data_IF_048873596532
#
_entry.id   IF_048873596532
#
_cell.length_a   1.000
_cell.length_b   1.000
_cell.length_c   1.000
_cell.angle_alpha   90.00
_cell.angle_beta   90.00
_cell.angle_gamma   90.00
#
_symmetry.space_group_name_H-M   'P 1'
#
loop_
_entity.id
_entity.type
_entity.pdbx_description
1 polymer ?
#
# COMPACT_ATOMS: atom_id res chain seq x y z
N UNK A 1 24.50 -16.74 5.76
CA UNK A 1 23.98 -15.62 5.74
C UNK A 1 23.31 -15.28 4.41
N UNK A 2 21.89 -15.58 3.94
CA UNK A 2 21.31 -15.38 2.38
C UNK A 2 21.01 -14.31 1.99
N UNK A 3 21.94 -13.59 1.28
CA UNK A 3 21.56 -12.30 0.64
C UNK A 3 20.34 -12.61 -0.37
N UNK A 4 19.37 -11.96 -0.58
CA UNK A 4 18.46 -11.95 -1.34
C UNK A 4 18.56 -10.54 -2.18
N UNK A 5 18.67 -10.58 -3.71
CA UNK A 5 18.81 -9.86 -4.51
C UNK A 5 17.45 -9.67 -5.46
N UNK A 6 16.62 -8.75 -5.39
CA UNK A 6 15.67 -8.22 -6.35
C UNK A 6 16.05 -7.11 -7.14
N UNK A 7 15.74 -7.63 -8.46
CA UNK A 7 16.19 -7.32 -10.41
C UNK A 7 14.89 -7.08 -10.68
N UNK A 8 14.92 -5.71 -10.95
CA UNK A 8 13.64 -5.19 -11.67
C UNK A 8 14.02 -4.55 -12.91
N UNK A 9 14.12 -4.81 -14.03
CA UNK A 9 14.24 -4.39 -15.20
C UNK A 9 12.80 -3.50 -15.84
N UNK A 10 12.66 -2.12 -16.17
CA UNK A 10 11.74 -2.05 -16.57
C UNK A 10 11.81 -1.87 -18.37
N UNK A 11 10.53 -2.10 -18.98
CA UNK A 11 9.83 -2.41 -19.99
C UNK A 11 9.33 -1.39 -20.83
N UNK A 12 8.53 -1.19 -20.04
CA UNK A 12 7.80 0.25 -20.41
C UNK A 12 8.13 0.85 -19.16
N UNK A 13 7.63 2.42 -19.21
CA UNK A 13 7.48 3.81 -18.17
C UNK A 13 6.88 3.25 -17.07
N UNK A 14 7.12 3.58 -16.10
CA UNK A 14 6.58 3.74 -14.78
C UNK A 14 5.14 3.81 -14.73
N UNK A 15 4.86 5.16 -15.54
CA UNK A 15 3.59 5.84 -15.17
C UNK A 15 2.54 4.56 -16.24
N UNK A 16 3.53 4.61 -17.54
CA UNK A 16 2.37 3.52 -18.20
C UNK A 16 2.01 2.05 -17.47
N UNK A 17 2.88 1.43 -16.47
CA UNK A 17 2.80 0.29 -15.20
C UNK A 17 1.59 0.55 -14.67
N UNK A 18 1.29 1.95 -14.07
CA UNK A 18 0.47 2.24 -12.82
C UNK A 18 -0.85 2.60 -12.83
N UNK A 19 -1.45 1.95 -14.37
CA UNK A 19 -2.76 2.36 -15.00
C UNK A 19 -3.09 3.14 -14.59
N UNK A 20 -3.01 4.83 -14.22
CA UNK A 20 -3.65 5.28 -13.53
C UNK A 20 -4.95 5.78 -14.40
N UNK A 21 -6.14 5.76 -13.77
CA UNK A 21 -7.59 6.45 -14.44
C UNK A 21 -7.26 8.20 -15.56
N UNK A 22 -8.04 8.00 -16.26
CA UNK A 22 -7.69 9.78 -16.88
C UNK A 22 -8.17 10.61 -16.52
N UNK A 23 -8.69 10.88 -15.00
CA UNK A 23 -9.50 11.62 -14.52
C UNK A 23 -9.60 11.39 -12.67
N UNK A 24 -9.53 12.35 -11.85
CA UNK A 24 -9.76 12.69 -10.30
C UNK A 24 -11.38 12.49 -10.48
N UNK A 25 -12.24 11.90 -9.37
CA UNK A 25 -13.05 12.78 -9.44
C UNK A 25 -13.61 14.11 -9.63
N UNK A 26 -13.13 14.78 -9.52
CA UNK A 26 -13.49 16.36 -9.86
C UNK A 26 -12.97 16.16 -11.25
N UNK A 27 -13.17 15.80 -11.90
CA UNK A 27 -12.84 16.10 -13.63
C UNK A 27 -11.41 16.46 -14.06
N UNK A 28 -10.23 16.60 -12.68
CA UNK A 28 -8.80 17.20 -13.62
C UNK A 28 -8.50 15.93 -13.84
N UNK A 29 -7.52 16.09 -15.29
CA UNK A 29 -7.20 14.87 -15.75
C UNK A 29 -5.70 14.59 -15.47
N UNK A 30 -5.64 13.20 -14.65
CA UNK A 30 -4.21 12.66 -14.73
C UNK A 30 -3.24 12.83 -15.94
N UNK A 31 -2.20 13.93 -15.82
CA UNK A 31 -1.16 13.88 -16.40
C UNK A 31 0.01 13.11 -16.32
N UNK A 32 0.61 12.73 -17.04
CA UNK A 32 2.09 11.97 -16.59
C UNK A 32 3.31 13.46 -16.69
N UNK A 33 3.56 13.78 -15.62
CA UNK A 33 4.78 15.21 -14.94
C UNK A 33 5.97 14.66 -15.87
N UNK A 34 6.32 13.15 -16.04
CA UNK A 34 7.92 12.83 -16.37
C UNK A 34 7.82 12.77 -17.27
N UNK A 35 6.77 12.97 -18.71
CA UNK A 35 7.04 12.57 -19.75
C UNK A 35 7.75 13.79 -20.69
N UNK A 36 7.88 15.07 -19.62
CA UNK A 36 8.25 16.97 -20.40
C UNK A 36 9.77 16.22 -20.27
N UNK A 37 9.83 15.96 -18.66
CA UNK A 37 11.88 15.75 -18.40
C UNK A 37 12.59 15.16 -18.70
N UNK A 38 12.18 14.38 -20.03
CA UNK A 38 13.25 13.25 -20.54
C UNK A 38 13.75 11.95 -19.49
N UNK A 39 12.67 11.60 -18.53
CA UNK A 39 12.74 10.65 -17.90
C UNK A 39 13.11 9.27 -18.39
N UNK A 40 13.71 8.59 -17.61
CA UNK A 40 14.21 6.88 -18.13
C UNK A 40 12.59 6.24 -17.68
N UNK A 41 12.73 5.20 -18.32
CA UNK A 41 11.46 4.04 -17.61
C UNK A 41 11.19 3.96 -16.41
N UNK A 42 12.29 3.94 -15.76
CA UNK A 42 12.18 3.84 -14.44
C UNK A 42 12.32 5.49 -13.27
N UNK A 43 11.34 6.22 -14.23
CA UNK A 43 11.55 7.55 -13.09
C UNK A 43 10.13 7.27 -12.71
N UNK A 44 9.93 7.56 -11.15
CA UNK A 44 10.76 8.55 -10.57
C UNK A 44 12.04 7.89 -9.74
N UNK A 45 11.98 6.41 -9.69
CA UNK A 45 13.02 6.02 -9.53
C UNK A 45 14.31 5.81 -9.92
N UNK A 46 14.54 7.06 -10.23
CA UNK A 46 15.87 6.76 -11.31
C UNK A 46 16.95 7.79 -10.60
N UNK A 47 16.96 8.19 -9.37
CA UNK A 47 17.40 8.75 -8.69
C UNK A 47 17.75 8.72 -7.16
N UNK A 48 18.49 9.41 -6.79
CA UNK A 48 18.33 8.71 -4.92
C UNK A 48 17.43 8.77 -4.21
N UNK A 49 16.68 7.47 -3.46
CA UNK A 49 15.64 7.74 -2.67
C UNK A 49 16.18 6.96 -1.10
N UNK A 50 15.22 7.21 -0.43
CA UNK A 50 15.08 6.43 1.22
C UNK A 50 14.02 5.50 0.15
N UNK A 51 14.02 4.53 0.68
CA UNK A 51 12.60 3.25 0.58
C UNK A 51 12.76 2.90 2.29
N UNK A 52 11.40 3.27 2.54
CA UNK A 52 10.35 3.35 3.91
C UNK A 52 9.47 1.80 3.91
N UNK A 53 9.82 0.48 5.10
CA UNK A 53 8.77 -0.26 4.52
C UNK A 53 8.02 -0.36 6.17
N UNK A 54 7.08 -0.37 5.40
CA UNK A 54 6.26 -0.26 7.36
C UNK A 54 4.89 -1.71 6.86
N UNK A 55 4.50 -1.78 8.32
CA UNK A 55 3.24 -3.11 8.16
C UNK A 55 2.42 -2.16 8.58
N UNK A 56 0.82 -2.16 8.81
CA UNK A 56 -0.06 -1.22 8.97
C UNK A 56 -1.26 -2.03 8.97
N UNK A 57 -2.45 -1.79 9.75
CA UNK A 57 -3.79 -2.35 9.94
C UNK A 57 -4.79 -1.38 10.27
N UNK A 58 -6.18 -1.22 9.14
CA UNK A 58 -6.98 0.01 9.86
C UNK A 58 -7.19 0.20 8.19
N UNK A 59 -6.62 -0.38 6.98
CA UNK A 59 -6.88 0.19 5.71
C UNK A 59 -8.70 0.61 5.16
N UNK A 60 -9.13 1.51 5.02
CA UNK A 60 -10.42 1.92 4.45
C UNK A 60 -10.54 2.20 3.21
N UNK A 61 -9.88 1.80 2.61
CA UNK A 61 -9.61 1.90 0.41
C UNK A 61 -10.69 1.03 -0.13
N UNK A 62 -11.21 0.17 0.38
CA UNK A 62 -12.03 -1.24 -0.12
C UNK A 62 -10.99 -2.67 -0.70
N UNK A 63 -9.95 -2.54 0.27
CA UNK A 63 -8.98 -3.50 -0.54
C UNK A 63 -9.11 -5.26 0.49
N UNK A 64 -10.01 -4.41 1.77
CA UNK A 64 -10.32 -5.82 2.92
C UNK A 64 -11.84 -5.52 2.81
N UNK A 65 -12.92 -6.34 2.70
CA UNK A 65 -13.65 -6.10 2.37
C UNK A 65 -14.43 -5.87 3.51
N UNK A 66 -15.80 -5.52 3.76
CA UNK A 66 -16.19 -4.64 4.86
C UNK A 66 -17.65 -6.22 5.57
N UNK A 67 -17.59 -6.68 6.81
CA UNK A 67 -18.46 -7.59 7.11
C UNK A 67 -17.35 -9.01 6.79
N UNK A 68 -16.18 -9.26 5.93
CA UNK A 68 -15.24 -10.27 6.33
C UNK A 68 -14.25 -10.37 6.72
N UNK A 69 -13.63 -11.74 6.90
CA UNK A 69 -12.55 -12.01 7.80
C UNK A 69 -12.27 -11.72 9.25
N UNK A 70 -13.65 -10.84 9.96
CA UNK A 70 -13.54 -10.48 11.34
C UNK A 70 -13.32 -9.43 11.11
N UNK A 71 -13.04 -8.34 10.28
CA UNK A 71 -12.30 -7.12 9.82
C UNK A 71 -13.98 -6.56 11.07
N UNK A 72 -13.36 -5.58 11.79
CA UNK A 72 -14.35 -4.92 13.44
C UNK A 72 -14.58 -3.95 12.65
N UNK A 73 -14.41 -3.12 11.18
CA UNK A 73 -14.12 -1.92 10.67
C UNK A 73 -15.24 -1.44 9.79
N UNK A 74 -15.75 -0.77 9.14
CA UNK A 74 -16.72 -0.43 7.99
C UNK A 74 -16.00 0.84 7.53
N UNK A 75 -15.35 0.64 6.11
CA UNK A 75 -14.61 1.72 5.57
C UNK A 75 -15.09 2.94 5.32
N UNK A 76 -16.45 3.67 4.76
CA UNK A 76 -16.93 4.59 5.22
C UNK A 76 -17.50 5.11 5.93
N UNK A 77 -17.51 4.33 7.18
CA UNK A 77 -17.75 4.74 8.42
C UNK A 77 -17.40 5.86 8.83
N UNK A 78 -18.14 7.19 9.72
CA UNK A 78 -17.19 7.89 10.16
C UNK A 78 -16.65 7.82 11.32
N UNK A 79 -16.71 7.10 12.11
CA UNK A 79 -16.18 6.43 13.19
C UNK A 79 -15.33 4.84 13.35
N UNK A 80 -14.84 4.90 11.91
CA UNK A 80 -13.94 3.49 11.80
C UNK A 80 -12.66 3.27 12.38
N UNK A 81 -12.06 4.60 12.69
CA UNK A 81 -10.70 4.54 13.10
C UNK A 81 -10.93 4.46 14.96
N UNK A 82 -12.17 4.72 15.43
CA UNK A 82 -12.25 4.74 16.80
C UNK A 82 -12.62 2.84 16.98
N UNK A 83 -13.29 2.70 15.83
CA UNK A 83 -13.66 1.28 16.10
C UNK A 83 -12.17 0.38 15.90
N UNK A 84 -11.79 0.67 14.91
CA UNK A 84 -10.16 -0.21 14.72
C UNK A 84 -9.35 0.05 16.51
N UNK A 85 -9.55 0.96 16.62
CA UNK A 85 -8.84 1.48 17.83
C UNK A 85 -9.19 0.74 19.15
N UNK A 86 -10.27 0.36 19.30
CA UNK A 86 -11.24 -0.09 20.51
C UNK A 86 -11.22 -1.79 20.19
N UNK A 87 -10.95 -2.43 19.22
CA UNK A 87 -10.75 -3.72 19.15
C UNK A 87 -9.37 -4.17 18.76
N UNK A 88 -9.09 -3.09 19.06
CA UNK A 88 -7.06 -3.50 18.96
C UNK A 88 -6.71 -4.51 19.59
N UNK A 89 -7.69 -5.00 20.80
CA UNK A 89 -7.20 -6.25 21.45
C UNK A 89 -7.03 -7.58 20.52
N UNK A 90 -7.91 -7.66 19.50
CA UNK A 90 -8.01 -8.99 18.43
C UNK A 90 -7.33 -8.38 17.43
N UNK A 91 -5.95 -7.52 17.61
CA UNK A 91 -5.17 -7.80 16.63
C UNK A 91 -4.10 -7.24 16.71
N UNK A 92 -3.81 -6.84 17.99
CA UNK A 92 -2.14 -6.70 18.51
C UNK A 92 -1.79 -7.90 18.71
N UNK A 93 -2.60 -8.83 19.12
CA UNK A 93 -1.96 -10.17 19.22
C UNK A 93 -1.38 -11.32 18.47
N UNK A 94 -1.80 -10.80 17.34
CA UNK A 94 -1.53 -11.38 16.18
C UNK A 94 0.23 -11.08 15.90
N UNK A 95 0.05 -9.90 16.46
CA UNK A 95 1.66 -9.23 16.21
C UNK A 95 3.01 -9.52 17.16
N UNK A 96 2.35 -9.92 18.44
CA UNK A 96 3.10 -11.08 19.26
C UNK A 96 3.54 -12.48 19.12
N UNK A 97 3.13 -12.96 17.67
CA UNK A 97 3.22 -14.10 17.26
C UNK A 97 4.43 -14.33 16.45
N UNK A 98 4.07 -12.71 15.58
CA UNK A 98 5.29 -12.61 14.95
C UNK A 98 6.51 -12.02 15.18
N UNK A 99 6.62 -11.94 16.40
CA UNK A 99 8.20 -11.22 16.48
C UNK A 99 9.16 -12.86 16.89
N UNK A 100 8.57 -14.19 16.29
CA UNK A 100 9.85 -15.04 16.60
C UNK A 100 9.69 -15.37 14.84
N UNK A 101 8.86 -15.28 14.28
CA UNK A 101 8.91 -15.34 12.67
C UNK A 101 9.33 -13.97 12.06
N UNK A 102 9.77 -13.42 11.17
CA UNK A 102 10.25 -12.41 10.25
C UNK A 102 8.86 -12.76 9.40
N UNK A 103 8.35 -11.47 9.14
CA UNK A 103 6.87 -11.63 8.49
C UNK A 103 6.13 -12.78 8.24
N UNK A 104 4.59 -12.34 8.97
CA UNK A 104 3.52 -13.29 9.02
C UNK A 104 2.85 -12.09 9.41
N UNK A 105 2.13 -11.66 8.62
CA UNK A 105 0.78 -10.49 8.93
C UNK A 105 -0.92 -12.10 8.42
N UNK A 106 -0.72 -12.82 9.95
CA UNK A 106 -2.67 -12.71 9.52
C UNK A 106 -3.31 -11.13 9.71
N UNK A 107 -3.51 -11.01 8.63
CA UNK A 107 -4.46 -9.86 8.31
C UNK A 107 -5.78 -10.42 7.80
N UNK A 108 -6.66 -9.35 9.34
CA UNK A 108 -7.90 -9.49 9.61
C UNK A 108 -8.22 -8.22 8.73
#
# INVERSE_FOLDING_TARGET
MLLQVLYTKFKKPFWQRGNFPLSMSNGTAYVDPWTKSGGSPSTPFDQPFYLILNVAVGGSDGWFQDGKDGKPWVDNSRNARVTIWNDREKWVESWKDAMGRGLAGSCV
#
